data_IF_957660067511
#
_entry.id   IF_957660067511
#
_cell.length_a   1.000
_cell.length_b   1.000
_cell.length_c   1.000
_cell.angle_alpha   90.00
_cell.angle_beta   90.00
_cell.angle_gamma   90.00
#
_symmetry.space_group_name_H-M   'P 1'
#
loop_
_entity.id
_entity.type
_entity.pdbx_description
1 polymer ?
#
# COMPACT_ATOMS: atom_id res chain seq x y z
N UNK A 1 10.79 60.12 -12.47
CA UNK A 1 10.09 58.95 -12.38
C UNK A 1 11.34 57.72 -12.29
N UNK A 2 10.94 57.10 -11.20
CA UNK A 2 12.10 56.00 -10.77
C UNK A 2 11.44 54.86 -11.07
N UNK A 3 10.97 53.95 -11.63
CA UNK A 3 10.32 53.04 -12.07
C UNK A 3 10.47 51.68 -10.61
N UNK A 4 9.07 51.52 -10.75
CA UNK A 4 8.79 50.74 -9.58
C UNK A 4 8.75 48.97 -9.90
N UNK A 5 10.14 48.16 -9.57
CA UNK A 5 10.04 47.09 -10.18
C UNK A 5 9.33 46.01 -9.51
N UNK A 6 7.89 45.77 -9.63
CA UNK A 6 7.09 44.69 -9.13
C UNK A 6 7.83 43.11 -9.32
N UNK A 7 8.54 42.68 -8.52
CA UNK A 7 8.74 40.87 -8.44
C UNK A 7 7.94 40.95 -8.32
N UNK A 8 7.37 39.85 -8.61
CA UNK A 8 6.27 38.61 -9.03
C UNK A 8 7.18 37.47 -8.81
N UNK A 9 7.00 37.23 -7.23
CA UNK A 9 7.74 35.90 -6.65
C UNK A 9 6.76 34.37 -7.26
N UNK A 10 7.00 34.06 -8.55
CA UNK A 10 6.05 32.97 -8.54
C UNK A 10 6.61 31.84 -7.57
N UNK A 11 5.60 31.90 -7.05
CA UNK A 11 6.16 30.36 -6.10
C UNK A 11 5.82 29.18 -7.21
N UNK A 12 7.13 28.37 -7.72
CA UNK A 12 6.99 27.38 -7.68
C UNK A 12 6.73 26.05 -6.64
N UNK A 13 5.22 25.91 -6.53
CA UNK A 13 4.85 24.96 -6.18
C UNK A 13 6.05 23.42 -6.45
N UNK A 14 6.77 23.15 -5.78
CA UNK A 14 7.32 21.93 -6.02
C UNK A 14 6.50 20.91 -5.75
N UNK A 15 5.77 19.99 -6.47
CA UNK A 15 4.95 18.66 -6.17
C UNK A 15 5.78 17.45 -5.95
N UNK A 16 6.54 17.67 -4.30
CA UNK A 16 7.22 16.25 -4.05
C UNK A 16 6.27 15.23 -4.58
N UNK A 17 6.34 14.40 -5.36
CA UNK A 17 5.32 13.64 -5.94
C UNK A 17 5.55 12.65 -4.44
N UNK A 18 4.59 12.82 -3.96
CA UNK A 18 4.49 11.62 -2.18
C UNK A 18 4.58 10.14 -2.97
N UNK A 19 5.61 9.41 -1.88
CA UNK A 19 5.36 8.53 -2.18
C UNK A 19 4.18 7.40 -2.73
N UNK A 20 3.84 6.67 -3.40
CA UNK A 20 2.59 6.75 -3.53
C UNK A 20 2.36 5.00 -2.93
N UNK A 21 0.79 4.93 -2.30
CA UNK A 21 0.31 3.88 -1.27
C UNK A 21 -0.46 3.31 -2.68
N UNK A 22 0.06 2.02 -2.41
CA UNK A 22 -1.11 1.24 -3.30
C UNK A 22 -2.41 0.72 -2.28
N UNK A 23 -3.54 0.93 -1.81
CA UNK A 23 -4.38 0.09 -1.53
C UNK A 23 -5.49 -0.19 -2.15
N UNK A 24 -6.32 -1.50 -1.56
CA UNK A 24 -7.25 -1.73 -2.13
C UNK A 24 -8.91 -1.47 -2.11
N UNK A 25 -9.67 -1.89 -3.36
CA UNK A 25 -10.65 -1.23 -3.17
C UNK A 25 -11.40 -2.58 -2.49
N UNK A 26 -12.87 -1.70 -1.69
CA UNK A 26 -14.12 -3.06 -0.96
C UNK A 26 -13.82 -3.91 -2.48
N UNK A 27 -14.20 -3.40 -3.68
CA UNK A 27 -15.07 -4.62 -4.67
C UNK A 27 -13.65 -5.14 -5.30
N UNK A 28 -12.24 -4.86 -4.72
CA UNK A 28 -11.71 -5.96 -5.21
C UNK A 28 -10.91 -6.87 -3.93
N UNK A 29 -11.05 -6.56 -2.61
CA UNK A 29 -11.11 -7.11 -1.67
C UNK A 29 -12.49 -8.22 -1.87
N UNK A 30 -13.34 -7.89 -1.88
CA UNK A 30 -14.50 -9.00 -1.70
C UNK A 30 -15.13 -9.75 -3.15
N UNK A 31 -14.39 -9.57 -4.14
CA UNK A 31 -14.55 -10.31 -5.54
C UNK A 31 -13.64 -10.96 -6.33
N UNK A 32 -12.34 -10.80 -5.85
CA UNK A 32 -10.97 -11.39 -6.48
C UNK A 32 -10.24 -11.94 -5.35
N UNK A 33 -10.42 -11.87 -3.91
CA UNK A 33 -9.46 -12.42 -3.08
C UNK A 33 -10.23 -13.57 -2.82
N UNK A 34 -9.86 -14.63 -2.54
CA UNK A 34 -9.72 -15.91 -1.89
C UNK A 34 -8.68 -16.78 -1.03
N UNK A 35 -9.29 -18.08 -0.96
CA UNK A 35 -8.45 -18.20 0.16
C UNK A 35 -7.28 -19.05 -1.02
N UNK A 36 -6.13 -19.64 -0.68
CA UNK A 36 -5.03 -19.73 -1.84
C UNK A 36 -4.62 -21.14 -0.62
N UNK A 37 -4.09 -20.78 0.79
CA UNK A 37 -3.16 -21.65 1.15
C UNK A 37 -3.29 -21.53 2.73
N UNK A 38 -3.30 -22.49 3.34
CA UNK A 38 -3.09 -22.80 4.96
C UNK A 38 -4.13 -23.18 5.79
N UNK A 39 -3.75 -23.55 7.17
CA UNK A 39 -4.57 -24.18 7.77
C UNK A 39 -6.01 -23.87 7.86
N UNK A 40 -6.27 -22.59 8.04
CA UNK A 40 -7.87 -22.20 8.05
C UNK A 40 -8.91 -22.21 6.67
N UNK A 41 -9.31 -21.64 6.79
CA UNK A 41 -10.97 -21.37 6.35
C UNK A 41 -11.22 -19.66 6.63
N UNK A 42 -11.79 -19.14 5.29
CA UNK A 42 -12.27 -17.91 5.42
C UNK A 42 -13.17 -17.76 4.79
N UNK A 43 -14.82 -16.77 5.28
CA UNK A 43 -15.80 -16.35 4.31
C UNK A 43 -15.56 -15.11 4.24
N UNK A 44 -15.69 -14.63 3.34
CA UNK A 44 -15.36 -12.98 2.81
C UNK A 44 -16.57 -11.98 2.53
N UNK A 45 -17.18 -11.27 2.94
CA UNK A 45 -18.50 -10.76 2.98
C UNK A 45 -17.80 -9.07 3.05
N UNK A 46 -18.53 -8.83 1.77
CA UNK A 46 -18.54 -7.08 1.49
C UNK A 46 -19.87 -6.54 2.74
N UNK A 47 -19.73 -5.66 3.07
CA UNK A 47 -20.38 -5.05 4.61
C UNK A 47 -20.48 -3.67 4.01
N UNK A 48 -21.69 -3.21 4.42
CA UNK A 48 -22.24 -1.81 3.95
C UNK A 48 -21.87 -0.71 4.85
N UNK A 49 -21.04 -0.16 4.10
CA UNK A 49 -20.00 1.15 4.58
C UNK A 49 -18.28 0.83 4.08
N UNK A 50 -17.48 1.41 4.08
CA UNK A 50 -16.49 0.95 4.11
C UNK A 50 -15.78 0.04 4.68
N UNK A 51 -15.34 -0.75 3.56
CA UNK A 51 -14.47 -2.47 4.16
C UNK A 51 -15.25 -3.58 3.60
N UNK A 52 -14.17 -4.70 4.00
CA UNK A 52 -14.78 -5.94 3.72
C UNK A 52 -14.68 -7.07 4.79
N UNK A 53 -15.36 -7.43 5.57
CA UNK A 53 -15.07 -8.60 6.62
C UNK A 53 -14.60 -10.14 5.65
N UNK A 54 -13.47 -10.54 6.62
CA UNK A 54 -12.62 -11.57 6.92
C UNK A 54 -13.49 -12.43 7.88
N UNK A 55 -13.90 -13.56 8.02
CA UNK A 55 -14.18 -14.31 8.91
C UNK A 55 -13.32 -15.48 9.11
N UNK A 56 -12.63 -15.91 9.63
CA UNK A 56 -11.56 -17.39 9.77
C UNK A 56 -11.86 -18.19 10.67
N UNK A 57 -11.58 -19.16 10.47
CA UNK A 57 -11.64 -20.29 11.56
C UNK A 57 -10.70 -21.41 11.20
N UNK A 58 -9.99 -22.19 12.35
CA UNK A 58 -9.10 -23.31 12.02
C UNK A 58 -7.57 -22.54 11.33
N UNK A 59 -7.54 -20.95 12.41
CA UNK A 59 -5.94 -20.68 12.15
C UNK A 59 -5.27 -21.60 13.50
N UNK A 60 -3.98 -21.03 12.97
CA UNK A 60 -2.67 -21.89 13.51
C UNK A 60 -1.81 -20.54 14.04
N UNK A 61 -1.63 -20.98 15.15
CA UNK A 61 -0.34 -19.79 15.57
C UNK A 61 1.16 -19.88 15.26
N UNK A 62 1.11 -21.01 14.44
CA UNK A 62 2.74 -21.43 13.69
C UNK A 62 2.63 -21.18 11.96
N UNK A 63 1.46 -21.70 11.46
CA UNK A 63 1.28 -21.17 10.15
C UNK A 63 0.10 -20.34 9.41
N UNK A 64 0.55 -19.41 8.31
CA UNK A 64 -0.43 -18.52 8.46
C UNK A 64 -1.36 -19.55 7.06
N UNK A 65 -2.83 -18.27 6.99
CA UNK A 65 -3.66 -18.64 6.02
C UNK A 65 -3.88 -17.33 5.24
N UNK A 66 -3.60 -17.78 3.97
CA UNK A 66 -3.27 -16.93 2.94
C UNK A 66 -4.22 -16.80 2.00
N UNK A 67 -4.85 -15.26 2.00
CA UNK A 67 -6.17 -14.79 1.40
C UNK A 67 -5.63 -13.52 0.29
N UNK A 68 -5.71 -13.95 -1.31
CA UNK A 68 -5.75 -12.95 -1.79
C UNK A 68 -5.76 -12.56 -3.42
N UNK A 69 -5.42 -12.42 -4.45
CA UNK A 69 -5.98 -11.55 -5.77
C UNK A 69 -4.82 -12.68 -6.42
N UNK A 70 -4.68 -13.89 -6.58
CA UNK A 70 -4.06 -14.79 -7.28
C UNK A 70 -4.06 -14.62 -9.31
N UNK A 71 -2.98 -15.14 -9.70
CA UNK A 71 -2.86 -14.90 -11.21
C UNK A 71 -3.98 -15.86 -11.73
N UNK A 72 -4.21 -14.54 -13.24
CA UNK A 72 -3.79 -13.06 -12.89
C UNK A 72 -4.35 -11.97 -11.66
N UNK A 73 -3.23 -11.06 -11.73
CA UNK A 73 -3.84 -9.89 -10.98
C UNK A 73 -5.14 -9.34 -11.47
N UNK A 74 -5.98 -8.79 -10.97
CA UNK A 74 -7.28 -7.89 -11.59
C UNK A 74 -6.81 -6.70 -11.63
N UNK A 75 -7.44 -5.90 -12.73
CA UNK A 75 -7.67 -4.87 -12.49
C UNK A 75 -7.97 -3.90 -12.06
N UNK A 76 -8.98 -4.32 -11.07
CA UNK A 76 -9.08 -3.95 -9.43
C UNK A 76 -8.14 -3.94 -8.52
N UNK A 77 -6.86 -4.68 -8.57
CA UNK A 77 -5.83 -4.26 -7.78
C UNK A 77 -5.32 -2.74 -7.87
N UNK A 78 -5.27 -2.07 -9.45
CA UNK A 78 -5.61 -0.64 -9.09
C UNK A 78 -3.77 -0.70 -9.82
N UNK A 79 -3.45 -1.71 -10.55
CA UNK A 79 -2.01 -2.15 -11.34
C UNK A 79 -2.09 -1.18 -12.72
N UNK A 80 -0.99 -0.94 -13.23
CA UNK A 80 -1.13 -0.60 -14.59
C UNK A 80 -1.39 -1.27 -15.88
N UNK A 81 -1.77 -1.26 -16.81
CA UNK A 81 -2.01 -2.49 -18.16
C UNK A 81 -0.73 -2.66 -18.28
N UNK A 82 0.39 -3.68 -18.78
CA UNK A 82 0.92 -4.00 -19.24
C UNK A 82 1.18 -5.04 -20.36
N UNK A 83 1.48 -4.85 -21.33
CA UNK A 83 1.70 -5.71 -22.39
C UNK A 83 2.80 -6.56 -22.84
N UNK A 84 3.62 -7.78 -22.09
CA UNK A 84 4.55 -8.11 -22.14
C UNK A 84 4.84 -8.96 -23.47
N UNK A 85 4.05 -8.58 -24.70
CA UNK A 85 4.50 -9.21 -26.20
C UNK A 85 4.15 -10.61 -25.58
N UNK A 86 4.41 -11.72 -27.03
CA UNK A 86 3.95 -12.63 -27.56
C UNK A 86 2.43 -13.01 -26.82
N UNK A 87 1.27 -11.96 -26.84
CA UNK A 87 -0.01 -12.34 -26.23
C UNK A 87 -0.51 -12.47 -24.71
N UNK A 88 0.58 -12.22 -23.94
CA UNK A 88 0.29 -12.10 -22.61
C UNK A 88 0.42 -10.73 -22.42
N UNK A 89 -0.48 -10.39 -21.49
CA UNK A 89 -0.62 -9.14 -20.99
C UNK A 89 -1.88 -8.89 -19.78
N UNK A 90 -1.25 -8.38 -18.60
CA UNK A 90 -1.51 -8.21 -17.43
C UNK A 90 -2.06 -7.08 -16.42
N UNK A 91 -2.56 -6.55 -15.60
CA UNK A 91 -2.67 -5.46 -14.67
C UNK A 91 -1.69 -5.25 -13.76
N UNK A 92 -0.89 -6.45 -13.21
CA UNK A 92 0.15 -6.73 -12.19
C UNK A 92 1.27 -5.77 -12.25
N UNK A 93 1.38 -4.53 -13.30
CA UNK A 93 2.61 -3.56 -13.23
C UNK A 93 1.97 -2.73 -11.81
N UNK A 94 2.73 -3.00 -10.97
CA UNK A 94 2.85 -1.94 -9.41
C UNK A 94 4.28 -0.79 -9.29
N UNK A 95 4.31 -0.49 -10.56
CA UNK A 95 5.87 0.25 -10.69
C UNK A 95 5.67 1.70 -10.24
N UNK A 96 4.26 2.38 -10.23
CA UNK A 96 3.88 3.44 -9.88
C UNK A 96 3.45 3.73 -7.87
N UNK A 97 3.80 2.63 -7.75
CA UNK A 97 3.30 2.26 -6.28
C UNK A 97 4.92 2.55 -5.24
N UNK A 98 5.39 3.02 -4.17
CA UNK A 98 6.06 2.42 -2.91
C UNK A 98 5.98 1.88 -2.24
N UNK A 99 4.29 1.33 -1.37
CA UNK A 99 4.78 0.80 -0.30
C UNK A 99 2.79 0.00 -0.61
N UNK A 100 2.54 -0.99 -0.71
CA UNK A 100 1.26 -1.93 -0.04
C UNK A 100 0.48 -1.57 1.12
N UNK A 101 -0.72 -0.70 1.45
CA UNK A 101 -1.21 -0.63 2.94
C UNK A 101 -2.71 -1.26 2.91
N UNK A 102 -3.19 -1.66 4.18
CA UNK A 102 -4.34 -2.27 4.00
C UNK A 102 -4.68 -1.38 5.72
N UNK A 103 -5.63 -1.31 6.27
CA UNK A 103 -6.59 -1.15 7.66
C UNK A 103 -7.26 -1.72 7.66
N UNK A 104 -6.53 -2.55 8.87
CA UNK A 104 -7.14 -3.74 9.38
C UNK A 104 -7.76 -3.24 10.98
N UNK A 105 -9.25 -4.02 11.09
CA UNK A 105 -9.85 -3.59 12.64
C UNK A 105 -10.05 -5.24 12.76
N UNK A 106 -9.46 -5.56 14.13
CA UNK A 106 -10.02 -7.05 14.65
C UNK A 106 -11.60 -6.58 15.31
N UNK A 107 -12.58 -7.21 14.68
CA UNK A 107 -13.88 -7.27 15.11
C UNK A 107 -14.42 -8.86 15.90
N UNK A 108 -13.73 -9.33 15.62
CA UNK A 108 -13.70 -10.73 16.64
C UNK A 108 -13.27 -10.58 17.84
N UNK A 109 -13.03 -11.32 18.53
CA UNK A 109 -12.62 -11.76 19.93
C UNK A 109 -11.44 -11.98 20.42
N UNK A 110 -10.76 -12.81 19.52
CA UNK A 110 -9.41 -13.62 19.19
C UNK A 110 -8.45 -12.36 18.77
N UNK A 111 -7.54 -12.38 19.55
CA UNK A 111 -5.91 -12.05 19.32
C UNK A 111 -5.31 -12.52 17.51
N UNK A 112 -4.78 -11.87 16.66
CA UNK A 112 -4.61 -12.20 15.78
C UNK A 112 -3.14 -11.42 15.18
N UNK A 113 -2.67 -12.49 14.13
CA UNK A 113 -1.04 -11.68 13.84
C UNK A 113 -1.32 -11.59 12.08
N UNK A 114 -1.01 -10.06 11.55
CA UNK A 114 -1.43 -10.05 10.22
C UNK A 114 -0.25 -9.25 9.93
N UNK A 115 -0.27 -10.02 7.96
CA UNK A 115 1.23 -9.92 7.22
C UNK A 115 0.20 -9.29 5.61
N UNK A 116 1.12 -8.43 4.83
CA UNK A 116 1.04 -8.35 4.01
C UNK A 116 1.79 -9.01 2.83
N UNK A 117 1.31 -9.63 1.62
CA UNK A 117 2.02 -10.63 0.89
C UNK A 117 2.44 -9.92 -0.78
N UNK A 118 3.38 -10.43 -1.64
CA UNK A 118 3.28 -10.07 -2.62
C UNK A 118 3.77 -10.86 -3.32
N UNK A 119 3.56 -11.70 -4.51
CA UNK A 119 4.27 -11.91 -5.21
C UNK A 119 4.96 -11.68 -6.69
N UNK A 120 5.94 -11.66 -6.64
CA UNK A 120 6.26 -11.26 -8.24
C UNK A 120 7.15 -12.04 -9.32
N UNK A 121 7.17 -11.84 -10.34
CA UNK A 121 7.98 -12.83 -11.48
C UNK A 121 7.26 -13.21 -12.27
N UNK A 122 7.63 -13.44 -13.67
CA UNK A 122 7.23 -14.51 -14.43
C UNK A 122 7.22 -16.13 -14.48
N UNK A 123 6.56 -17.28 -14.14
CA UNK A 123 7.26 -18.71 -13.83
C UNK A 123 7.29 -19.17 -15.50
N UNK A 124 6.60 -19.07 -15.89
CA UNK A 124 6.14 -19.51 -17.49
C UNK A 124 7.18 -19.04 -19.00
N UNK A 125 7.77 -19.69 -19.50
CA UNK A 125 8.19 -18.95 -20.72
C UNK A 125 6.74 -18.75 -21.71
N UNK A 126 6.97 -17.82 -22.82
CA UNK A 126 8.25 -17.25 -23.17
C UNK A 126 8.79 -15.95 -21.85
N UNK A 127 7.91 -15.99 -21.09
CA UNK A 127 7.68 -14.66 -20.17
C UNK A 127 8.51 -14.74 -19.12
N UNK A 128 9.06 -15.80 -18.36
CA UNK A 128 9.87 -16.06 -17.73
C UNK A 128 10.45 -17.48 -17.37
N UNK A 129 10.81 -17.83 -15.94
CA UNK A 129 11.06 -18.82 -15.82
C UNK A 129 10.99 -19.35 -14.09
N UNK A 130 10.85 -20.74 -13.55
CA UNK A 130 10.54 -21.03 -11.81
C UNK A 130 11.40 -20.12 -11.07
N UNK A 131 12.40 -19.72 -11.30
CA UNK A 131 13.96 -19.15 -10.45
C UNK A 131 13.47 -17.47 -10.29
N UNK A 132 12.04 -17.13 -11.35
CA UNK A 132 11.94 -15.48 -11.11
C UNK A 132 10.91 -15.50 -9.93
N UNK A 133 10.59 -16.43 -9.51
CA UNK A 133 8.81 -16.67 -8.65
C UNK A 133 9.61 -16.08 -6.93
N UNK A 134 9.29 -15.14 -6.51
CA UNK A 134 10.30 -14.24 -5.71
C UNK A 134 8.82 -13.97 -4.49
N UNK A 135 8.83 -14.23 -3.62
CA UNK A 135 7.82 -13.63 -2.33
C UNK A 135 8.38 -13.25 -1.67
N UNK A 136 7.34 -11.67 -1.18
CA UNK A 136 7.61 -10.74 0.23
C UNK A 136 6.98 -10.32 0.61
N UNK A 137 6.81 -10.09 1.70
CA UNK A 137 6.31 -10.08 2.70
C UNK A 137 6.51 -8.82 3.53
N UNK A 138 5.86 -7.95 5.13
CA UNK A 138 5.93 -7.32 6.11
C UNK A 138 6.18 -8.25 7.24
N UNK A 139 7.04 -7.68 8.20
CA UNK A 139 7.02 -8.45 9.66
C UNK A 139 5.48 -8.63 9.98
N UNK A 140 4.86 -9.71 10.78
CA UNK A 140 3.67 -9.84 11.30
C UNK A 140 3.85 -8.70 12.17
N UNK A 141 2.21 -8.47 12.53
CA UNK A 141 1.26 -7.11 13.48
C UNK A 141 0.68 -8.19 14.27
N UNK A 142 1.02 -8.00 15.06
CA UNK A 142 -0.31 -8.34 16.37
C UNK A 142 -1.18 -7.44 16.37
N UNK A 143 -2.83 -7.84 16.46
CA UNK A 143 -3.63 -7.03 16.20
C UNK A 143 -4.79 -8.04 17.80
N UNK A 144 -5.06 -6.91 18.44
CA UNK A 144 -5.68 -7.32 19.73
C UNK A 144 -7.16 -7.28 19.39
N UNK A 145 -8.36 -8.03 19.91
CA UNK A 145 -9.74 -7.62 19.72
C UNK A 145 -9.82 -6.08 19.87
N UNK A 146 -10.85 -5.67 18.90
CA UNK A 146 -11.12 -4.38 18.83
C UNK A 146 -10.55 -3.29 18.21
N UNK A 147 -9.21 -3.87 18.47
CA UNK A 147 -7.67 -2.72 17.56
C UNK A 147 -7.93 -2.76 16.48
N UNK A 148 -7.28 -1.53 15.62
CA UNK A 148 -6.89 -1.03 14.20
C UNK A 148 -5.80 -0.86 14.14
N UNK A 149 -5.36 -1.17 13.10
CA UNK A 149 -3.91 -1.02 12.47
C UNK A 149 -3.76 -0.56 11.05
N UNK A 150 -2.59 -0.29 10.72
CA UNK A 150 -2.38 0.29 9.53
C UNK A 150 -0.65 -0.66 9.58
N UNK A 151 -1.46 -1.68 8.36
CA UNK A 151 0.24 -2.62 8.08
C UNK A 151 0.47 -2.44 6.63
N UNK A 152 1.74 -2.37 6.65
CA UNK A 152 2.20 -1.40 5.16
C UNK A 152 3.56 -2.77 5.00
N UNK A 153 3.00 -3.01 3.68
CA UNK A 153 4.50 -3.91 2.89
C UNK A 153 5.49 -2.60 2.11
N UNK A 154 6.67 -2.37 2.77
CA UNK A 154 7.48 -1.21 2.29
C UNK A 154 8.53 -1.76 1.36
N UNK A 155 7.90 -1.44 -0.02
CA UNK A 155 8.36 -1.98 -1.27
C UNK A 155 9.92 -1.69 -1.53
N UNK A 156 10.55 -0.85 -0.44
CA UNK A 156 11.86 -0.53 -0.03
C UNK A 156 12.83 -1.50 1.16
N UNK A 157 11.94 -1.68 1.82
CA UNK A 157 12.24 -2.53 2.79
C UNK A 157 11.18 -3.94 3.05
N UNK A 158 11.12 -5.23 2.89
CA UNK A 158 10.14 -6.28 2.48
C UNK A 158 11.28 -7.84 3.50
N UNK A 159 10.78 -8.72 3.80
CA UNK A 159 11.11 -10.12 3.85
C UNK A 159 11.23 -10.62 2.62
N UNK A 160 12.26 -11.66 2.34
CA UNK A 160 11.98 -12.13 1.08
C UNK A 160 11.84 -13.61 0.91
N UNK A 161 11.29 -14.52 0.45
CA UNK A 161 11.51 -16.22 -0.19
C UNK A 161 11.19 -16.49 -1.61
N UNK A 162 11.91 -17.09 -1.31
CA UNK A 162 12.15 -18.17 -2.82
C UNK A 162 13.35 -17.12 -4.10
N UNK A 163 14.32 -16.58 -3.16
CA UNK A 163 14.95 -15.55 -3.75
C UNK A 163 16.17 -16.13 -4.36
N UNK A 164 16.62 -17.39 -3.83
CA UNK A 164 18.08 -18.13 -3.40
C UNK A 164 18.61 -18.52 -5.12
N UNK A 165 17.47 -18.79 -6.10
CA UNK A 165 18.00 -19.04 -7.43
C UNK A 165 17.85 -18.15 -8.38
N UNK A 166 17.32 -16.80 -8.57
CA UNK A 166 16.99 -16.07 -8.71
C UNK A 166 18.12 -15.80 -9.96
N UNK A 167 17.52 -15.56 -11.29
CA UNK A 167 18.47 -15.36 -12.36
C UNK A 167 19.32 -14.19 -12.26
N UNK A 168 18.66 -13.24 -11.58
CA UNK A 168 19.99 -11.93 -11.42
C UNK A 168 20.22 -11.93 -10.06
N UNK A 169 21.96 -12.21 -9.90
CA UNK A 169 22.73 -12.83 -8.57
C UNK A 169 22.99 -11.53 -8.08
N UNK A 170 22.46 -10.79 -8.23
CA UNK A 170 21.99 -9.36 -7.27
C UNK A 170 20.88 -9.59 -6.21
N UNK A 171 20.30 -9.98 -6.96
CA UNK A 171 18.54 -10.29 -6.27
C UNK A 171 18.56 -11.32 -5.64
N UNK A 172 19.61 -12.19 -5.39
CA UNK A 172 19.71 -13.69 -4.51
C UNK A 172 19.63 -12.83 -2.53
N UNK A 173 19.01 -13.58 -2.33
CA UNK A 173 18.41 -13.45 -0.57
C UNK A 173 18.21 -15.40 -0.84
N UNK A 174 18.80 -15.66 0.66
CA UNK A 174 18.42 -16.12 1.52
C UNK A 174 16.97 -16.43 2.07
N UNK A 175 15.90 -17.44 2.38
CA UNK A 175 14.58 -17.27 2.65
C UNK A 175 14.66 -16.30 4.30
N UNK A 176 13.88 -15.68 4.32
CA UNK A 176 13.52 -14.58 5.50
C UNK A 176 14.53 -13.41 5.90
N UNK A 177 15.27 -12.94 4.41
CA UNK A 177 15.61 -12.01 4.55
C UNK A 177 15.29 -10.79 4.88
N UNK A 178 15.43 -9.78 5.58
CA UNK A 178 14.19 -8.64 5.84
C UNK A 178 15.64 -7.63 5.43
N UNK A 179 14.69 -6.13 5.18
CA UNK A 179 14.84 -4.91 4.83
C UNK A 179 15.54 -4.90 3.20
N UNK A 180 15.02 -5.48 2.73
CA UNK A 180 15.41 -5.99 1.15
C UNK A 180 14.53 -5.18 0.09
N UNK A 181 14.94 -5.07 -0.78
CA UNK A 181 13.44 -3.89 -1.94
C UNK A 181 12.91 -4.85 -2.56
N UNK A 182 11.72 -5.18 -2.83
CA UNK A 182 11.15 -6.13 -3.13
C UNK A 182 10.76 -5.63 -5.20
N UNK A 183 11.75 -6.95 -5.85
CA UNK A 183 11.97 -7.00 -7.19
C UNK A 183 10.75 -7.23 -8.12
N UNK A 184 11.17 -6.81 -9.42
CA UNK A 184 9.91 -7.33 -10.63
C UNK A 184 8.67 -6.80 -10.06
N UNK A 185 8.61 -5.46 -9.68
CA UNK A 185 6.97 -4.46 -9.16
C UNK A 185 6.40 -4.66 -10.50
N UNK A 186 6.92 -4.79 -11.71
CA UNK A 186 5.94 -4.70 -12.94
C UNK A 186 5.58 -6.13 -13.26
N UNK A 187 5.98 -6.76 -12.69
CA UNK A 187 5.30 -8.56 -12.72
C UNK A 187 4.59 -8.76 -11.58
N UNK A 188 3.92 -8.28 -10.61
CA UNK A 188 3.02 -9.08 -9.84
C UNK A 188 2.11 -10.04 -10.53
N UNK A 189 2.57 -10.90 -9.98
CA UNK A 189 1.44 -11.77 -10.14
C UNK A 189 0.32 -12.57 -8.96
N UNK A 190 0.49 -12.07 -7.77
CA UNK A 190 -0.47 -12.12 -6.73
C UNK A 190 -0.24 -11.26 -5.56
N UNK A 191 -1.21 -10.30 -4.74
CA UNK A 191 -0.99 -9.84 -3.59
C UNK A 191 -2.50 -10.47 -2.76
N UNK A 192 -1.88 -10.56 -1.42
CA UNK A 192 -3.05 -10.46 -0.37
C UNK A 192 -2.43 -10.21 0.65
N UNK A 193 -3.11 -11.31 1.97
CA UNK A 193 -2.75 -11.00 3.39
C UNK A 193 -2.54 -12.31 3.78
N UNK A 194 -2.21 -12.53 4.85
CA UNK A 194 -1.89 -13.36 5.38
C UNK A 194 -1.98 -13.39 6.96
N UNK A 195 -2.94 -14.55 7.64
CA UNK A 195 -3.33 -14.21 8.70
C UNK A 195 -3.39 -15.88 10.04
N UNK A 196 -2.36 -15.15 11.13
CA UNK A 196 -2.01 -16.20 12.42
C UNK A 196 -3.55 -16.11 13.47
N UNK A 197 -3.40 -17.13 14.12
CA UNK A 197 -4.50 -16.86 15.42
C UNK A 197 -3.22 -16.81 16.37
N UNK A 198 -3.35 -15.33 17.09
CA UNK A 198 -2.47 -14.71 18.20
C UNK A 198 -2.37 -15.53 19.41
N UNK A 199 -2.98 -16.62 19.43
CA UNK A 199 -3.52 -17.89 20.94
C UNK A 199 -3.88 -18.83 20.38
N UNK A 200 -2.71 -20.66 21.57
CA UNK A 200 -3.30 -21.18 21.22
C UNK A 200 -4.69 -21.53 21.53
N UNK A 201 -5.35 -20.55 22.59
CA UNK A 201 -6.66 -21.00 22.97
C UNK A 201 -8.07 -20.35 21.85
N UNK A 202 -7.27 -19.92 20.60
CA UNK A 202 -8.56 -19.29 19.56
C UNK A 202 -7.68 -19.48 18.39
N UNK A 203 -8.62 -20.23 17.56
CA UNK A 203 -8.68 -20.87 16.06
C UNK A 203 -9.48 -19.99 15.51
N UNK A 204 -10.05 -19.15 15.33
CA UNK A 204 -11.03 -18.12 15.04
C UNK A 204 -10.52 -16.70 15.04
N UNK A 205 -10.95 -16.02 14.20
CA UNK A 205 -10.83 -14.38 14.07
C UNK A 205 -11.65 -13.66 12.68
N UNK A 206 -11.62 -12.36 13.37
CA UNK A 206 -12.70 -11.19 12.23
C UNK A 206 -11.95 -10.41 12.06
N UNK A 207 -11.68 -10.45 10.37
CA UNK A 207 -11.00 -8.73 9.95
C UNK A 207 -12.09 -7.91 9.65
N UNK A 208 -12.24 -7.12 9.96
CA UNK A 208 -12.66 -5.68 8.88
C UNK A 208 -11.34 -5.28 8.15
N UNK A 209 -11.48 -5.17 6.90
CA UNK A 209 -10.39 -5.09 5.94
C UNK A 209 -10.65 -3.52 5.03
N UNK A 210 -10.26 -2.69 5.26
CA UNK A 210 -10.38 -1.18 4.36
C UNK A 210 -8.97 -0.79 3.87
N UNK A 211 -9.37 -0.03 2.67
CA UNK A 211 -8.45 1.15 2.13
C UNK A 211 -7.82 1.90 3.21
N UNK A 212 -6.57 2.32 3.14
CA UNK A 212 -6.42 3.46 3.65
C UNK A 212 -6.63 4.72 2.50
N UNK A 213 -7.03 5.33 3.43
CA UNK A 213 -7.78 6.88 2.67
C UNK A 213 -5.97 7.76 2.48
N UNK A 214 -5.58 8.69 1.77
CA UNK A 214 -4.28 9.14 2.08
C UNK A 214 -4.91 10.90 2.37
N UNK A 215 -4.93 10.76 4.14
CA UNK A 215 -4.89 12.12 4.66
C UNK A 215 -4.43 13.36 3.54
N UNK A 216 -5.12 13.59 2.70
CA UNK A 216 -4.62 14.74 2.18
C UNK A 216 -4.19 16.19 2.71
N UNK A 217 -3.10 16.54 2.76
CA UNK A 217 -2.55 17.16 4.19
C UNK A 217 -3.48 18.26 4.28
N UNK A 218 -4.02 19.07 5.40
CA UNK A 218 -4.83 20.38 5.55
C UNK A 218 -4.15 20.79 4.32
N UNK A 219 -4.48 21.30 3.15
CA UNK A 219 -3.80 23.03 2.46
C UNK A 219 -3.22 23.41 3.94
N UNK A 220 -1.91 24.11 3.81
CA UNK A 220 -1.44 24.64 5.35
C UNK A 220 -1.80 26.50 4.56
N UNK A 221 -3.59 26.96 4.30
CA UNK A 221 -3.57 28.30 4.25
C UNK A 221 -3.37 28.92 5.87
N UNK A 222 -3.54 28.03 6.73
CA UNK A 222 -2.74 28.95 8.16
C UNK A 222 -1.99 29.67 7.96
N UNK A 223 -0.37 29.37 7.12
CA UNK A 223 0.72 30.64 7.30
C UNK A 223 0.70 31.17 5.87
N UNK A 224 -0.09 31.08 4.88
CA UNK A 224 -0.29 32.19 4.24
C UNK A 224 -1.14 33.37 4.57
N UNK A 225 -2.63 32.97 4.75
CA UNK A 225 -3.60 33.99 5.53
C UNK A 225 -2.68 34.63 6.42
N UNK A 226 -1.52 34.07 7.50
CA UNK A 226 -0.69 34.66 8.47
C UNK A 226 -0.15 35.61 7.79
N UNK A 227 0.95 35.38 6.64
CA UNK A 227 1.88 35.76 6.01
C UNK A 227 0.78 37.12 5.14
N UNK A 228 0.05 37.25 5.01
CA UNK A 228 -1.02 38.01 4.06
C UNK A 228 -1.34 39.17 5.73
N UNK A 229 -1.97 38.35 6.71
CA UNK A 229 -2.40 39.89 7.83
C UNK A 229 -1.28 40.83 8.07
N UNK A 230 -0.06 39.98 8.40
CA UNK A 230 1.15 40.27 8.68
C UNK A 230 1.83 41.81 7.43
N UNK A 231 1.78 41.02 6.20
CA UNK A 231 2.21 42.03 4.99
C UNK A 231 1.45 43.24 5.07
N UNK A 232 -0.35 42.82 5.42
CA UNK A 232 -1.20 43.86 5.16
C UNK A 232 -1.34 44.75 6.65
N UNK A 233 -0.89 44.52 7.63
CA UNK A 233 -0.43 45.23 8.86
C UNK A 233 0.89 46.01 9.40
N UNK A 234 1.59 45.39 8.22
CA UNK A 234 2.83 46.64 8.02
C UNK A 234 2.84 47.56 8.02
N UNK A 235 3.22 48.31 8.67
CA UNK A 235 3.08 50.07 8.57
C UNK A 235 3.88 50.79 6.77
N UNK A 236 4.51 49.73 6.63
CA UNK A 236 5.17 49.95 4.50
C UNK A 236 4.04 49.67 3.48
N UNK A 237 3.17 48.96 4.52
CA UNK A 237 1.80 48.95 3.28
C UNK A 237 1.44 50.18 3.54
N UNK A 238 0.62 50.56 4.20
CA UNK A 238 -0.18 51.76 5.07
C UNK A 238 0.94 52.92 4.18
N UNK A 239 1.78 52.97 3.68
CA UNK A 239 2.59 54.04 2.96
C UNK A 239 2.35 53.73 1.23
N UNK A 240 2.12 52.88 0.96
CA UNK A 240 1.46 52.66 -0.56
C UNK A 240 0.06 52.91 -1.18
N UNK A 241 -0.74 52.73 -0.36
CA UNK A 241 -2.07 53.07 -0.29
C UNK A 241 -2.14 54.91 -0.19
N UNK A 242 -1.90 55.58 0.67
CA UNK A 242 -1.68 56.96 0.93
C UNK A 242 -0.77 57.68 -0.66
N UNK A 243 -0.23 57.25 -1.27
CA UNK A 243 0.36 58.06 -2.51
C UNK A 243 0.10 58.09 -3.73
N UNK A 244 -1.09 57.09 -3.94
CA UNK A 244 -1.82 57.06 -5.01
C UNK A 244 -2.92 57.85 -5.01
N UNK A 245 -3.34 58.65 -3.68
CA UNK A 245 -4.23 60.22 -3.94
C UNK A 245 -3.59 61.54 -4.40
N UNK A 246 -2.42 61.58 -4.78
CA UNK A 246 -2.19 63.03 -5.72
C UNK A 246 -2.14 62.58 -6.99
#
# INVERSE_FOLDING_TARGET
MKRLLVILSAIMLVNIAGATTLSLSDDELSTEFAHEWGPGSVTITDTSGPGVTFSFSGLSTSSGTIVGDDFPVSQKAGGAYKDYDSGFATYGDFTGYSKYSLKFTNTGDCPLVINLKMNTGWTNSPWGTPARDTFWQNTWTSIGPGETKIVTLDFSSAEVYNAADDPNPDWRHPDGTTGVQVRRLDEVSDIGIQVLSGSDNCDCGELKVEKVEEEIPAPEFGSLAIAAVVLLSSPAFAYLLVRKRH
#
